data_IF_480807913087
#
_entry.id   IF_480807913087
#
_cell.length_a   1.000
_cell.length_b   1.000
_cell.length_c   1.000
_cell.angle_alpha   90.00
_cell.angle_beta   90.00
_cell.angle_gamma   90.00
#
_symmetry.space_group_name_H-M   'P 1'
#
loop_
_entity.id
_entity.type
_entity.pdbx_description
1 polymer ?
#
# COMPACT_ATOMS: atom_id res chain seq x y z
N UNK A 1 17.92 -18.27 -2.57
CA UNK A 1 17.18 -17.37 -2.12
C UNK A 1 15.93 -16.06 -2.34
N UNK A 2 14.61 -16.31 -2.22
CA UNK A 2 13.83 -15.31 -2.86
C UNK A 2 14.37 -13.62 -2.65
N UNK A 3 14.39 -13.37 -3.59
CA UNK A 3 14.26 -11.68 -3.74
C UNK A 3 13.53 -10.71 -3.51
N UNK A 4 12.21 -11.42 -3.85
CA UNK A 4 10.88 -11.01 -3.91
C UNK A 4 9.86 -11.46 -3.40
N UNK A 5 8.15 -11.05 -2.96
CA UNK A 5 7.27 -11.56 -2.65
C UNK A 5 5.85 -10.98 -2.97
N UNK A 6 5.12 -11.55 -3.49
CA UNK A 6 3.75 -10.79 -3.50
C UNK A 6 2.63 -11.91 -2.55
N UNK A 7 1.79 -11.30 -2.17
CA UNK A 7 1.01 -12.15 -1.24
C UNK A 7 -0.16 -11.62 -1.53
N UNK A 8 -2.03 -12.53 -1.70
CA UNK A 8 -3.12 -11.85 -1.93
C UNK A 8 -3.17 -12.79 -0.42
N UNK A 9 -3.86 -11.81 0.71
CA UNK A 9 -4.26 -12.34 1.84
C UNK A 9 -5.78 -12.40 2.53
N UNK A 10 -6.24 -12.29 3.13
CA UNK A 10 -7.77 -12.35 3.24
C UNK A 10 -7.81 -12.38 5.29
N UNK A 11 -8.49 -11.10 5.31
CA UNK A 11 -8.85 -11.18 6.71
C UNK A 11 -10.56 -11.78 7.00
N UNK A 12 -10.22 -12.97 7.58
CA UNK A 12 -11.70 -13.27 7.98
C UNK A 12 -12.51 -12.91 9.31
N UNK A 13 -12.69 -11.98 8.90
CA UNK A 13 -13.96 -11.28 9.83
C UNK A 13 -15.10 -10.51 9.07
N UNK A 14 -16.25 -9.53 9.52
CA UNK A 14 -17.27 -9.29 9.05
C UNK A 14 -17.12 -7.42 8.45
N UNK A 15 -16.08 -7.30 9.13
CA UNK A 15 -15.23 -5.94 8.63
C UNK A 15 -14.71 -5.86 7.30
N UNK A 16 -13.91 -7.05 6.93
CA UNK A 16 -13.06 -7.36 5.90
C UNK A 16 -13.47 -8.22 4.93
N UNK A 17 -14.38 -8.63 5.45
CA UNK A 17 -15.15 -9.82 4.47
C UNK A 17 -15.20 -9.40 2.92
N UNK A 18 -14.63 -10.00 1.71
CA UNK A 18 -14.33 -9.57 0.41
C UNK A 18 -13.45 -8.65 0.18
N UNK A 19 -12.93 -8.25 0.64
CA UNK A 19 -11.25 -7.20 0.69
C UNK A 19 -9.98 -8.32 0.84
N UNK A 20 -9.75 -8.14 -0.43
CA UNK A 20 -7.99 -8.78 -0.52
C UNK A 20 -7.11 -7.53 0.44
N UNK A 21 -6.09 -8.19 0.44
CA UNK A 21 -4.75 -7.59 1.14
C UNK A 21 -3.71 -7.76 0.38
N UNK A 22 -3.14 -6.91 -0.30
CA UNK A 22 -2.35 -7.25 -0.99
C UNK A 22 -0.48 -6.89 -0.64
N UNK A 23 0.13 -7.82 -0.04
CA UNK A 23 1.11 -7.78 0.08
C UNK A 23 2.38 -7.67 -0.56
N UNK A 24 3.50 -6.66 -1.18
CA UNK A 24 4.45 -6.43 -1.74
C UNK A 24 6.08 -6.28 -1.14
N UNK A 25 6.85 -6.75 -1.51
CA UNK A 25 8.17 -6.46 -1.32
C UNK A 25 9.11 -7.46 -1.85
N UNK A 26 10.55 -6.37 -2.05
CA UNK A 26 11.73 -7.05 -2.92
C UNK A 26 12.55 -6.18 -2.66
N UNK A 27 13.87 -6.79 -3.51
CA UNK A 27 15.08 -5.40 -3.18
C UNK A 27 15.26 -6.08 -4.91
N UNK A 28 16.28 -4.99 -5.01
CA UNK A 28 16.29 -4.59 -6.25
C UNK A 28 15.31 -3.72 -7.23
N UNK A 29 14.60 -3.18 -6.56
CA UNK A 29 12.87 -2.62 -7.62
C UNK A 29 13.22 -1.30 -8.06
N UNK A 30 12.28 -0.79 -9.11
CA UNK A 30 12.71 0.15 -9.30
C UNK A 30 12.85 1.48 -8.74
N UNK A 31 12.16 1.67 -7.26
CA UNK A 31 12.42 3.02 -5.95
C UNK A 31 12.34 2.15 -5.32
N UNK A 32 13.02 2.32 -4.23
CA UNK A 32 12.84 2.17 -2.53
C UNK A 32 11.44 3.19 -2.17
N UNK A 33 10.29 2.52 -1.52
CA UNK A 33 9.52 3.24 -1.24
C UNK A 33 8.80 2.30 -0.09
N UNK A 34 8.35 2.43 1.03
CA UNK A 34 7.50 1.66 2.15
C UNK A 34 6.33 2.64 1.95
N UNK A 35 4.73 1.95 1.60
CA UNK A 35 3.87 2.75 1.28
C UNK A 35 2.76 1.59 1.57
N UNK A 36 1.34 2.42 2.37
CA UNK A 36 0.18 1.69 2.33
C UNK A 36 -0.96 2.28 1.56
N UNK A 37 -1.64 1.70 0.16
CA UNK A 37 -2.48 1.79 -0.14
C UNK A 37 -3.69 0.89 -0.22
N UNK A 38 -4.71 2.20 0.00
CA UNK A 38 -6.58 1.70 0.28
C UNK A 38 -7.08 2.73 -0.90
N UNK A 39 -6.93 1.37 -2.03
CA UNK A 39 -8.01 1.75 -3.21
C UNK A 39 -9.86 1.15 -2.27
N UNK A 40 -10.73 2.48 -2.94
CA UNK A 40 -12.23 2.61 -2.40
C UNK A 40 -12.77 1.93 -3.35
N UNK A 41 -13.60 1.48 -3.15
CA UNK A 41 -14.90 0.79 -3.84
C UNK A 41 -15.14 2.06 -5.27
N UNK A 42 -15.22 1.96 -6.35
CA UNK A 42 -15.69 2.83 -7.62
C UNK A 42 -17.33 2.76 -7.04
N UNK A 43 -17.84 4.26 -7.13
CA UNK A 43 -19.34 4.86 -6.65
C UNK A 43 -20.27 3.56 -7.59
N UNK A 44 -21.30 3.12 -6.95
CA UNK A 44 -21.89 2.40 -7.23
C UNK A 44 -23.25 3.17 -8.10
N UNK A 45 -23.28 4.18 -7.83
CA UNK A 45 -24.04 5.05 -8.68
C UNK A 45 -23.90 6.37 -9.58
N UNK A 46 -23.56 6.32 -10.39
CA UNK A 46 -22.75 7.62 -10.77
C UNK A 46 -24.15 8.17 -10.90
N UNK A 47 -24.33 9.67 -10.71
CA UNK A 47 -25.26 10.73 -10.81
C UNK A 47 -24.36 11.62 -12.11
N UNK A 48 -23.42 11.48 -12.52
CA UNK A 48 -23.03 12.25 -13.65
C UNK A 48 -23.31 11.47 -14.92
N UNK A 49 -23.46 12.38 -15.97
CA UNK A 49 -23.69 11.60 -17.25
C UNK A 49 -22.47 11.30 -17.89
N UNK A 50 -22.79 10.48 -18.77
CA UNK A 50 -21.40 9.91 -19.55
C UNK A 50 -20.19 11.35 -20.11
N UNK A 51 -20.82 12.66 -19.95
CA UNK A 51 -19.94 13.77 -20.25
C UNK A 51 -19.26 14.46 -19.47
N UNK A 52 -19.17 13.89 -18.12
CA UNK A 52 -18.71 13.96 -17.05
C UNK A 52 -17.60 13.31 -16.90
N UNK A 53 -17.12 12.19 -17.71
CA UNK A 53 -15.57 11.37 -17.77
C UNK A 53 -15.21 10.18 -17.70
N UNK A 54 -14.44 9.35 -17.49
CA UNK A 54 -14.51 7.99 -16.57
C UNK A 54 -14.00 8.38 -15.52
N UNK A 55 -14.99 8.01 -14.47
CA UNK A 55 -14.84 8.14 -12.69
C UNK A 55 -14.00 6.84 -12.27
N UNK A 56 -12.94 7.79 -11.34
CA UNK A 56 -11.67 6.96 -10.91
C UNK A 56 -12.26 6.67 -9.54
N UNK A 57 -11.87 5.28 -8.47
CA UNK A 57 -11.76 5.27 -7.51
C UNK A 57 -11.39 6.13 -6.56
N UNK A 58 -11.29 6.40 -5.74
CA UNK A 58 -10.96 7.38 -4.59
C UNK A 58 -9.87 6.06 -4.04
N UNK A 59 -8.35 7.29 -3.64
CA UNK A 59 -7.53 6.37 -3.32
C UNK A 59 -6.78 7.41 -2.09
N UNK A 60 -6.56 6.55 -0.84
CA UNK A 60 -5.20 7.07 0.05
C UNK A 60 -4.38 6.66 0.08
N UNK A 61 -3.42 7.12 -0.64
CA UNK A 61 -1.97 6.84 -0.20
C UNK A 61 -1.40 7.31 1.06
N UNK A 62 -0.66 6.33 1.83
CA UNK A 62 0.38 6.96 3.11
C UNK A 62 1.60 6.28 2.83
N UNK A 63 2.18 7.25 2.27
CA UNK A 63 3.98 7.40 2.35
C UNK A 63 4.57 7.76 3.72
N UNK A 64 5.50 5.64 4.30
CA UNK A 64 6.59 6.09 5.19
C UNK A 64 7.67 6.67 4.81
N UNK A 65 7.97 6.05 3.71
CA UNK A 65 9.86 6.19 3.53
C UNK A 65 9.64 6.18 1.55
N UNK A 66 10.57 7.03 1.45
CA UNK A 66 11.80 7.59 1.55
C UNK A 66 10.76 9.23 2.15
N UNK A 67 9.76 10.34 1.82
CA UNK A 67 9.25 11.21 2.43
C UNK A 67 7.64 10.86 3.09
N UNK A 68 7.89 10.99 4.35
CA UNK A 68 6.55 10.88 4.64
C UNK A 68 5.66 11.87 4.28
N UNK A 69 4.13 11.20 3.96
CA UNK A 69 3.32 11.57 3.28
C UNK A 69 2.27 11.31 3.14
N UNK A 70 0.89 12.13 3.09
CA UNK A 70 -0.58 11.31 3.23
C UNK A 70 -1.28 12.04 2.34
N UNK A 71 -1.63 11.35 1.05
CA UNK A 71 -2.45 11.71 -0.08
C UNK A 71 -3.51 11.17 -0.43
N UNK A 72 -4.58 11.55 -0.13
CA UNK A 72 -6.03 11.41 -0.73
C UNK A 72 -6.60 11.94 -1.88
N UNK A 73 -6.66 11.01 -3.13
CA UNK A 73 -7.39 11.57 -4.19
C UNK A 73 -8.84 10.89 -4.56
N UNK A 74 -9.62 12.37 -4.70
CA UNK A 74 -10.56 12.60 -4.98
C UNK A 74 -11.38 12.88 -6.24
N UNK A 75 -12.57 12.63 -6.80
CA UNK A 75 -13.50 13.23 -7.61
C UNK A 75 -13.62 14.15 -7.48
N UNK A 76 -13.31 15.92 -8.28
CA UNK A 76 -13.78 17.13 -8.00
C UNK A 76 -14.32 17.64 -9.33
N UNK A 77 -15.20 18.24 -9.33
CA UNK A 77 -15.36 19.07 -10.54
C UNK A 77 -14.61 19.59 -11.17
N UNK A 78 -14.67 19.85 -12.70
CA UNK A 78 -13.33 20.65 -13.39
C UNK A 78 -13.83 21.86 -13.15
N UNK A 79 -13.08 22.93 -12.72
CA UNK A 79 -13.36 24.52 -12.61
C UNK A 79 -13.34 25.63 -14.33
N UNK A 80 -12.08 24.68 -14.79
CA UNK A 80 -12.21 25.26 -16.04
C UNK A 80 -12.81 25.23 -17.42
N UNK A 81 -14.30 24.95 -17.21
CA UNK A 81 -15.45 25.16 -17.99
C UNK A 81 -16.39 24.84 -17.23
N UNK A 82 -17.72 25.35 -17.84
CA UNK A 82 -18.54 25.79 -17.11
C UNK A 82 -19.48 24.13 -17.62
N UNK A 83 -18.64 23.31 -18.22
CA UNK A 83 -19.40 21.38 -18.36
C UNK A 83 -19.05 20.82 -17.02
N UNK A 84 -19.97 19.78 -16.94
CA UNK A 84 -20.52 19.05 -15.98
C UNK A 84 -19.11 17.98 -16.04
N UNK A 85 -18.08 17.96 -16.05
CA UNK A 85 -16.63 17.45 -15.85
C UNK A 85 -15.74 17.08 -14.95
N UNK A 86 -15.67 15.98 -14.44
CA UNK A 86 -14.96 15.60 -13.27
C UNK A 86 -13.33 15.30 -13.47
N UNK A 87 -12.58 15.50 -12.97
CA UNK A 87 -10.79 15.57 -12.86
C UNK A 87 -10.36 14.83 -11.50
N UNK A 88 -9.40 14.00 -11.04
CA UNK A 88 -9.39 13.33 -9.88
C UNK A 88 -8.14 14.67 -9.26
N UNK A 89 -8.23 15.12 -8.39
CA UNK A 89 -7.65 16.01 -7.09
C UNK A 89 -6.98 15.06 -6.19
N UNK A 90 -5.84 15.92 -6.26
CA UNK A 90 -4.91 15.02 -4.84
C UNK A 90 -4.74 16.18 -3.77
N UNK A 91 -5.17 15.76 -2.38
CA UNK A 91 -4.99 16.47 -1.43
C UNK A 91 -3.82 15.57 -1.09
N UNK A 92 -2.61 16.87 -1.00
CA UNK A 92 -1.20 16.23 -0.24
C UNK A 92 -0.72 16.77 1.31
N UNK A 93 -0.54 16.01 2.23
CA UNK A 93 -0.09 16.59 3.38
C UNK A 93 1.82 15.77 3.42
N UNK A 94 2.54 16.53 2.93
CA UNK A 94 3.80 16.35 3.29
C UNK A 94 4.39 17.00 4.92
N UNK A 95 4.52 15.69 5.54
CA UNK A 95 4.81 15.51 6.83
C UNK A 95 6.28 15.94 6.67
N UNK A 96 6.80 15.73 6.17
CA UNK A 96 8.36 15.64 5.94
C UNK A 96 8.75 17.18 5.92
N UNK A 97 8.13 18.28 5.14
CA UNK A 97 8.20 19.81 4.99
C UNK A 97 7.46 20.61 6.22
N UNK A 98 6.55 19.76 7.26
CA UNK A 98 5.76 20.83 8.23
C UNK A 98 6.84 20.24 9.61
N UNK A 99 7.50 19.28 9.33
CA UNK A 99 8.80 19.09 10.88
C UNK A 99 10.01 19.00 9.98
N UNK A 100 10.15 19.97 9.41
CA UNK A 100 11.48 20.74 9.05
C UNK A 100 12.63 21.00 10.18
N UNK A 101 12.18 20.67 11.25
CA UNK A 101 13.25 21.37 12.47
C UNK A 101 14.25 20.16 13.05
N UNK A 102 14.80 19.61 11.89
CA UNK A 102 15.42 18.69 12.21
C UNK A 102 15.13 17.54 13.63
N UNK A 103 14.66 16.95 13.78
CA UNK A 103 13.93 16.39 15.03
C UNK A 103 13.11 14.96 14.39
N UNK A 104 13.95 14.47 13.30
CA UNK A 104 14.15 13.30 12.63
C UNK A 104 13.87 12.13 13.89
N UNK A 105 12.85 11.68 14.45
CA UNK A 105 12.44 10.35 15.38
C UNK A 105 13.16 9.18 15.01
N UNK A 106 14.62 9.23 15.37
CA UNK A 106 15.01 7.92 14.93
C UNK A 106 14.00 6.58 15.72
N UNK A 107 13.67 5.82 15.05
CA UNK A 107 13.01 4.71 15.31
C UNK A 107 13.01 3.89 16.67
N UNK A 108 14.65 4.07 16.75
CA UNK A 108 15.17 3.35 18.26
C UNK A 108 15.13 4.12 19.34
N UNK A 109 15.44 5.62 18.55
CA UNK A 109 15.07 6.37 20.34
C UNK A 109 13.54 6.66 20.51
N UNK A 110 13.05 6.51 20.03
CA UNK A 110 11.29 6.30 20.36
C UNK A 110 11.28 4.93 21.26
N UNK A 111 11.83 3.90 20.54
CA UNK A 111 11.36 2.64 20.97
C UNK A 111 12.07 2.44 22.75
N UNK A 112 13.30 3.06 22.95
CA UNK A 112 13.98 2.95 23.56
C UNK A 112 13.69 4.37 25.42
N UNK A 113 12.63 5.39 24.73
CA UNK A 113 12.26 6.23 25.40
C UNK A 113 10.47 5.42 25.56
N UNK A 114 10.11 4.60 24.92
CA UNK A 114 8.76 4.22 25.31
C UNK A 114 9.14 3.23 26.32
N UNK A 115 10.11 2.24 26.11
CA UNK A 115 10.48 1.35 26.89
C UNK A 115 10.76 1.89 28.45
N UNK A 116 11.10 2.30 28.29
CA UNK A 116 11.65 3.67 29.95
C UNK A 116 10.32 3.92 30.66
N UNK A 117 9.54 4.10 29.72
CA UNK A 117 7.99 4.72 29.99
C UNK A 117 7.20 3.66 30.45
N UNK A 118 7.65 2.37 30.42
CA UNK A 118 6.83 1.20 30.21
C UNK A 118 5.21 1.13 29.43
N UNK A 119 6.27 2.00 28.27
CA UNK A 119 4.61 1.78 27.05
C UNK A 119 4.72 0.62 25.63
N UNK A 120 3.81 -0.47 26.05
CA UNK A 120 3.89 -1.27 24.99
C UNK A 120 3.44 -1.44 23.94
N UNK A 121 2.93 0.07 23.33
CA UNK A 121 2.02 -0.18 22.31
C UNK A 121 2.64 0.11 20.54
N UNK A 122 4.06 0.11 21.09
CA UNK A 122 5.11 -0.29 19.38
C UNK A 122 6.11 -1.29 20.04
N UNK A 123 5.68 -1.89 20.69
CA UNK A 123 6.10 -3.70 20.88
C UNK A 123 5.11 -5.00 20.37
N UNK A 124 5.77 -5.39 19.81
CA UNK A 124 4.99 -6.78 19.41
C UNK A 124 4.80 -7.55 20.20
N UNK A 125 3.45 -8.19 20.56
CA UNK A 125 2.84 -9.27 21.70
C UNK A 125 3.69 -10.16 21.34
N UNK A 126 3.81 -11.02 22.30
CA UNK A 126 4.23 -12.77 21.88
C UNK A 126 2.72 -13.55 21.80
N UNK A 127 1.75 -13.20 21.45
CA UNK A 127 0.67 -13.76 21.11
C UNK A 127 0.30 -13.54 19.48
N UNK A 128 1.12 -12.42 19.12
CA UNK A 128 0.99 -11.63 17.99
C UNK A 128 2.08 -12.02 17.28
N UNK A 129 3.38 -12.19 17.46
CA UNK A 129 4.56 -12.65 16.83
C UNK A 129 4.15 -14.08 16.84
N UNK A 130 3.58 -15.28 17.44
CA UNK A 130 2.63 -16.41 17.85
C UNK A 130 1.97 -16.76 16.27
N UNK A 131 1.18 -15.74 16.17
CA UNK A 131 -0.09 -15.95 15.30
C UNK A 131 0.55 -15.80 13.68
N UNK A 132 1.87 -14.57 13.55
CA UNK A 132 2.34 -14.45 12.60
C UNK A 132 3.01 -15.81 12.23
N UNK A 133 4.09 -16.40 12.87
CA UNK A 133 4.58 -17.60 12.33
C UNK A 133 3.66 -18.49 12.20
N UNK A 134 2.17 -18.78 12.64
CA UNK A 134 1.54 -20.05 12.56
C UNK A 134 1.01 -19.24 11.05
N UNK A 135 0.84 -18.33 10.63
CA UNK A 135 0.57 -17.86 9.73
C UNK A 135 1.34 -18.27 8.09
N UNK A 136 2.90 -17.86 8.53
CA UNK A 136 3.91 -18.05 7.33
C UNK A 136 4.57 -18.95 7.42
N UNK A 137 4.62 -19.89 8.34
CA UNK A 137 5.31 -21.54 8.78
C UNK A 137 4.39 -21.87 7.43
N UNK A 138 3.55 -22.09 6.86
CA UNK A 138 2.99 -23.24 5.98
C UNK A 138 3.28 -22.45 5.00
N UNK A 139 3.65 -21.40 4.76
CA UNK A 139 4.21 -20.77 2.91
C UNK A 139 5.19 -20.87 2.93
N UNK A 140 6.26 -21.07 4.03
CA UNK A 140 8.00 -21.43 3.81
C UNK A 140 7.93 -22.62 3.68
N UNK A 141 7.43 -23.57 4.09
CA UNK A 141 7.30 -25.42 4.14
C UNK A 141 6.90 -25.68 2.76
N UNK A 142 6.21 -25.21 2.06
CA UNK A 142 5.71 -25.37 0.70
C UNK A 142 6.59 -24.95 -0.27
N UNK A 143 6.69 -23.47 0.11
CA UNK A 143 7.85 -23.24 -0.60
C UNK A 143 9.09 -23.63 -0.80
N UNK A 144 10.14 -24.15 0.24
CA UNK A 144 10.87 -25.28 0.67
C UNK A 144 10.83 -26.57 -0.68
N UNK A 145 9.61 -27.29 -0.41
CA UNK A 145 9.65 -28.48 -1.17
C UNK A 145 9.46 -28.06 -2.60
N UNK A 146 9.04 -26.97 -2.90
CA UNK A 146 8.07 -27.03 -4.74
C UNK A 146 8.95 -25.62 -5.23
N UNK A 147 9.37 -24.82 -4.51
CA UNK A 147 9.66 -23.08 -4.96
C UNK A 147 10.47 -22.82 -5.81
N UNK A 148 10.47 -22.32 -6.82
CA UNK A 148 11.30 -21.46 -8.31
C UNK A 148 11.10 -20.73 -7.81
N UNK A 149 11.76 -19.37 -7.68
CA UNK A 149 11.51 -17.79 -7.76
C UNK A 149 11.22 -17.48 -9.21
N UNK A 150 10.23 -16.52 -9.50
CA UNK A 150 10.17 -16.01 -10.39
C UNK A 150 11.42 -15.16 -11.25
N UNK A 151 12.24 -15.22 -11.84
CA UNK A 151 13.00 -14.06 -12.31
C UNK A 151 12.42 -12.53 -12.74
N UNK A 152 13.18 -11.33 -12.53
CA UNK A 152 12.53 -10.21 -12.53
C UNK A 152 13.71 -9.21 -13.21
N UNK A 153 13.42 -8.10 -13.99
CA UNK A 153 14.80 -7.51 -14.03
C UNK A 153 15.30 -6.61 -13.21
N UNK A 154 16.29 -6.31 -12.94
CA UNK A 154 16.58 -5.38 -11.62
C UNK A 154 16.57 -3.77 -12.13
N UNK A 155 15.60 -3.29 -10.92
CA UNK A 155 14.76 -1.85 -11.46
C UNK A 155 13.42 -2.19 -12.14
N UNK A 156 13.13 -3.55 -12.34
CA UNK A 156 11.41 -3.43 -12.39
C UNK A 156 10.79 -3.65 -11.19
N UNK A 157 9.45 -3.84 -11.31
CA UNK A 157 8.58 -3.72 -10.25
C UNK A 157 8.49 -4.90 -9.82
N UNK A 158 8.69 -5.93 -10.41
CA UNK A 158 8.15 -7.78 -9.78
C UNK A 158 8.52 -8.09 -11.05
N UNK A 159 8.13 -9.61 -11.06
CA UNK A 159 7.89 -10.36 -12.53
C UNK A 159 6.34 -9.97 -12.70
N UNK A 160 6.26 -10.77 -14.10
CA UNK A 160 4.60 -10.63 -14.21
C UNK A 160 3.56 -11.48 -13.68
N UNK A 161 3.88 -12.36 -12.82
CA UNK A 161 3.32 -13.02 -11.92
C UNK A 161 2.52 -12.39 -11.12
N UNK A 162 3.41 -11.76 -10.40
CA UNK A 162 2.53 -10.13 -9.19
C UNK A 162 1.66 -9.69 -9.66
N UNK A 163 1.45 -8.94 -10.85
CA UNK A 163 0.47 -8.51 -11.49
C UNK A 163 -0.61 -9.01 -12.02
N UNK A 164 -0.25 -10.68 -12.43
CA UNK A 164 -1.10 -11.70 -12.64
C UNK A 164 -2.25 -11.82 -11.77
N UNK A 165 -1.41 -12.04 -10.01
CA UNK A 165 -2.21 -11.89 -9.03
C UNK A 165 -3.18 -11.18 -8.10
N UNK A 166 -3.08 -9.90 -9.22
CA UNK A 166 -4.11 -8.71 -8.96
C UNK A 166 -5.29 -8.33 -10.12
N UNK A 167 -4.94 -8.94 -11.37
CA UNK A 167 -5.35 -8.79 -12.47
C UNK A 167 -6.69 -10.32 -12.06
N UNK A 168 -6.60 -11.08 -11.49
CA UNK A 168 -7.94 -12.21 -10.99
C UNK A 168 -8.93 -11.51 -10.56
N UNK A 169 -8.80 -10.05 -9.73
CA UNK A 169 -9.55 -9.16 -9.19
C UNK A 169 -10.07 -7.87 -9.87
N UNK A 170 -9.01 -8.10 -11.20
CA UNK A 170 -9.39 -6.34 -11.97
C UNK A 170 -8.49 -5.08 -11.50
N UNK A 171 -8.17 -5.73 -10.33
CA UNK A 171 -6.65 -4.77 -9.42
C UNK A 171 -5.54 -4.52 -10.34
N UNK A 172 -4.79 -3.37 -9.56
CA UNK A 172 -3.94 -2.98 -10.81
C UNK A 172 -2.82 -2.30 -9.65
N UNK A 173 -1.63 -2.59 -9.50
CA UNK A 173 -0.58 -2.26 -8.38
C UNK A 173 -0.29 -0.88 -8.54
N UNK A 174 -0.53 -0.26 -7.45
CA UNK A 174 -0.21 1.19 -7.08
C UNK A 174 1.90 1.16 -6.98
N UNK A 175 2.24 1.77 -8.13
CA UNK A 175 3.68 2.16 -8.24
C UNK A 175 4.15 3.48 -8.30
N UNK A 176 5.22 3.29 -7.19
CA UNK A 176 5.71 4.79 -6.59
C UNK A 176 5.91 5.59 -7.95
N UNK A 177 5.49 6.91 -8.30
CA UNK A 177 6.11 7.49 -9.12
C UNK A 177 5.51 7.41 -10.69
N UNK A 178 4.67 6.45 -11.04
CA UNK A 178 3.74 6.53 -12.39
C UNK A 178 2.72 7.23 -12.58
N UNK A 179 2.31 7.85 -11.21
CA UNK A 179 1.01 8.58 -11.62
C UNK A 179 1.23 10.43 -10.53
N UNK A 180 1.75 10.96 -11.63
CA UNK A 180 1.94 12.33 -11.73
C UNK A 180 1.54 13.43 -12.60
#
# INVERSE_FOLDING_TARGET
TETFVAIRAHIDNWRWSGVPFYLRTGKRMKKRCAEIVVEYKPVSHNVYGDAAGPIQPNRLVIRLQPEESIQLTLMSKRLDNLEMQLEPVTLNISLSEKYNNGYHSDAYKRLMLDAAANNPALFIHRDEVRQAWQWVDPIIERWQSKGAPSLYRAGSWGPEDADELLEENKHVWFNAGEQA
#
